data_IF_194561700803
#
_entry.id   IF_194561700803
#
_cell.length_a   1.000
_cell.length_b   1.000
_cell.length_c   1.000
_cell.angle_alpha   90.00
_cell.angle_beta   90.00
_cell.angle_gamma   90.00
#
_symmetry.space_group_name_H-M   'P 1'
#
loop_
_entity.id
_entity.type
_entity.pdbx_description
1 polymer ?
#
# COMPACT_ATOMS: atom_id res chain seq x y z
N UNK A 1 7.58 10.72 -19.65
CA UNK A 1 7.57 11.15 -18.45
C UNK A 1 8.58 10.52 -17.22
N UNK A 2 8.83 9.27 -17.77
CA UNK A 2 9.61 8.26 -16.65
C UNK A 2 11.00 8.40 -16.61
N UNK A 3 11.91 9.07 -17.87
CA UNK A 3 13.09 9.42 -17.58
C UNK A 3 13.07 10.54 -16.13
N UNK A 4 12.31 11.26 -15.98
CA UNK A 4 12.17 12.45 -15.08
C UNK A 4 12.21 11.83 -13.83
N UNK A 5 11.13 11.01 -13.60
CA UNK A 5 11.12 10.23 -12.64
C UNK A 5 12.17 9.37 -12.02
N UNK A 6 12.71 8.54 -12.77
CA UNK A 6 13.49 7.68 -12.66
C UNK A 6 15.05 8.63 -12.46
N UNK A 7 15.53 9.34 -12.85
CA UNK A 7 16.91 10.25 -12.13
C UNK A 7 16.08 11.04 -11.17
N UNK A 8 14.93 11.35 -10.73
CA UNK A 8 14.87 11.83 -9.29
C UNK A 8 14.63 10.69 -8.67
N UNK A 9 14.38 9.27 -8.65
CA UNK A 9 14.76 7.85 -7.67
C UNK A 9 16.02 7.75 -7.36
N UNK A 10 16.69 7.50 -8.86
CA UNK A 10 18.13 7.62 -8.38
C UNK A 10 18.96 8.61 -7.85
N UNK A 11 18.22 9.84 -7.62
CA UNK A 11 19.37 10.89 -6.69
C UNK A 11 18.49 10.56 -5.07
N UNK A 12 17.52 9.87 -5.04
CA UNK A 12 16.78 9.44 -3.62
C UNK A 12 17.93 8.37 -3.31
N UNK A 13 17.51 7.02 -3.68
CA UNK A 13 18.31 6.39 -3.77
C UNK A 13 19.99 6.27 -3.61
N UNK A 14 20.52 7.31 -4.48
CA UNK A 14 21.86 7.80 -3.94
C UNK A 14 21.95 8.13 -2.34
N UNK A 15 20.64 9.77 -2.40
CA UNK A 15 20.60 9.87 -0.87
C UNK A 15 20.17 9.14 0.60
N UNK A 16 19.79 7.94 0.21
CA UNK A 16 18.96 6.41 1.09
C UNK A 16 20.41 6.21 1.63
N UNK A 17 21.68 5.79 0.66
CA UNK A 17 22.49 4.97 0.76
C UNK A 17 24.11 6.02 1.47
N UNK A 18 23.67 7.15 1.46
CA UNK A 18 24.87 8.49 2.01
C UNK A 18 24.23 9.11 3.65
N UNK A 19 23.20 8.50 3.54
CA UNK A 19 22.78 8.81 5.23
C UNK A 19 22.22 10.29 5.28
N UNK A 20 21.88 10.91 4.25
CA UNK A 20 21.61 12.41 4.06
C UNK A 20 19.96 12.42 4.65
N UNK A 21 19.51 11.70 5.18
CA UNK A 21 17.74 11.16 5.35
C UNK A 21 17.56 12.59 6.83
N UNK A 22 18.86 12.39 7.73
CA UNK A 22 18.21 13.13 8.77
C UNK A 22 18.23 14.30 8.44
N UNK A 23 19.10 15.04 7.41
CA UNK A 23 19.62 16.48 6.99
C UNK A 23 18.20 16.59 6.40
N UNK A 24 17.48 15.90 5.31
CA UNK A 24 16.31 16.21 4.36
C UNK A 24 15.14 16.06 5.31
N UNK A 25 14.83 15.31 6.90
CA UNK A 25 14.15 15.69 7.62
C UNK A 25 14.15 17.24 8.20
N UNK A 26 15.28 17.15 8.52
CA UNK A 26 15.15 18.53 9.05
C UNK A 26 14.52 19.44 8.40
N UNK A 27 15.48 19.58 6.95
CA UNK A 27 14.43 20.46 6.29
C UNK A 27 13.32 20.63 5.75
N UNK A 28 12.28 19.28 6.00
CA UNK A 28 10.58 19.40 5.37
C UNK A 28 10.59 20.02 6.90
N UNK A 29 10.75 19.08 8.12
CA UNK A 29 10.29 20.35 9.38
C UNK A 29 10.81 21.94 8.93
N UNK A 30 11.69 22.60 8.66
CA UNK A 30 12.25 23.70 8.57
C UNK A 30 10.80 24.40 7.60
N UNK A 31 10.58 23.58 6.37
CA UNK A 31 9.16 24.05 5.66
C UNK A 31 7.92 23.83 6.49
N UNK A 32 7.73 23.63 7.34
CA UNK A 32 6.60 23.34 8.16
C UNK A 32 5.60 22.08 7.67
N UNK A 33 6.71 20.69 7.79
CA UNK A 33 6.31 19.78 7.24
C UNK A 33 6.27 18.72 8.74
N UNK A 34 5.07 18.56 9.06
CA UNK A 34 5.32 17.37 10.27
C UNK A 34 5.96 15.62 9.77
N UNK A 35 6.73 15.66 10.11
CA UNK A 35 7.82 14.14 10.35
C UNK A 35 8.19 13.50 11.17
N UNK A 36 7.53 13.45 12.30
CA UNK A 36 7.38 12.96 13.79
C UNK A 36 7.05 11.64 13.61
N UNK A 37 6.17 10.87 13.10
CA UNK A 37 5.95 9.84 12.60
C UNK A 37 7.03 8.70 11.87
N UNK A 38 8.10 9.37 11.51
CA UNK A 38 9.22 8.82 10.68
C UNK A 38 10.31 8.72 11.73
N UNK A 39 10.55 9.11 12.67
CA UNK A 39 10.89 9.15 14.16
C UNK A 39 10.71 7.62 15.15
N UNK A 40 9.08 7.20 15.04
CA UNK A 40 8.85 6.46 15.83
C UNK A 40 9.24 5.08 16.09
N UNK A 41 9.60 4.41 16.45
CA UNK A 41 10.47 2.88 16.69
C UNK A 41 9.54 2.05 15.84
N UNK A 42 8.39 1.88 16.36
CA UNK A 42 7.05 0.30 16.04
C UNK A 42 6.42 1.26 14.71
N UNK A 43 6.23 -0.14 13.74
CA UNK A 43 5.55 0.33 12.53
C UNK A 43 4.06 0.53 12.64
N UNK A 44 3.61 0.26 13.69
CA UNK A 44 2.04 0.79 14.22
C UNK A 44 2.04 2.28 14.18
N UNK A 45 3.08 2.51 15.55
CA UNK A 45 3.42 3.77 16.15
C UNK A 45 3.05 5.09 14.95
N UNK A 46 4.17 4.26 14.14
CA UNK A 46 3.95 5.79 12.88
C UNK A 46 2.93 5.72 11.97
N UNK A 47 2.36 4.56 11.71
CA UNK A 47 0.56 4.97 11.26
C UNK A 47 -0.63 5.06 12.05
N UNK A 48 -0.38 4.59 13.47
CA UNK A 48 -1.19 5.74 14.27
C UNK A 48 -1.03 6.97 14.53
N UNK A 49 0.06 7.65 14.36
CA UNK A 49 0.42 8.60 14.65
C UNK A 49 0.37 9.55 12.99
N UNK A 50 -0.26 8.03 12.06
CA UNK A 50 -0.31 9.36 11.30
C UNK A 50 -1.56 9.79 10.71
N UNK A 51 -2.49 8.93 11.32
CA UNK A 51 -4.19 8.69 11.61
C UNK A 51 -4.73 10.03 12.59
N UNK A 52 -3.90 10.20 13.56
CA UNK A 52 -4.22 11.04 14.54
C UNK A 52 -3.99 12.22 13.98
N UNK A 53 -2.78 12.42 13.80
CA UNK A 53 -2.10 13.96 12.92
C UNK A 53 -2.79 14.48 11.85
N UNK A 54 -3.63 13.40 11.41
CA UNK A 54 -3.79 13.69 9.62
C UNK A 54 -2.74 14.01 8.85
N UNK A 55 -1.83 13.11 8.85
CA UNK A 55 -0.69 13.37 8.13
C UNK A 55 -0.50 12.94 6.38
N UNK A 56 -1.60 12.35 6.28
CA UNK A 56 -2.01 12.15 5.02
C UNK A 56 -2.98 13.24 4.45
N UNK A 57 -3.58 13.38 4.77
CA UNK A 57 -5.05 14.04 4.57
C UNK A 57 -5.14 15.71 5.05
N UNK A 58 -4.26 15.80 6.13
CA UNK A 58 -4.91 17.10 6.87
C UNK A 58 -5.93 16.91 7.80
N UNK A 59 -7.09 18.01 7.85
CA UNK A 59 -8.76 17.96 8.19
C UNK A 59 -9.29 17.12 6.77
N UNK A 60 -9.00 16.91 5.82
CA UNK A 60 -9.76 16.60 4.83
C UNK A 60 -9.75 15.24 4.85
N UNK A 61 -11.01 14.23 4.33
CA UNK A 61 -11.39 13.25 4.68
C UNK A 61 -11.11 13.04 2.90
N UNK A 62 -10.45 10.97 2.84
CA UNK A 62 -10.43 10.32 3.71
C UNK A 62 -9.09 10.04 4.76
N UNK A 63 -9.22 10.37 5.80
CA UNK A 63 -7.97 9.87 6.48
C UNK A 63 -6.70 9.07 5.97
N UNK A 64 -7.04 8.19 5.41
CA UNK A 64 -5.87 7.34 5.05
C UNK A 64 -5.28 7.69 2.96
N UNK A 65 -5.46 9.34 3.36
CA UNK A 65 -5.05 10.46 1.86
C UNK A 65 -6.25 10.27 0.84
N UNK A 66 -5.89 11.15 -0.29
CA UNK A 66 -6.91 11.66 -1.15
C UNK A 66 -6.75 10.20 -2.12
N UNK A 67 -5.36 9.59 -1.98
CA UNK A 67 -5.37 8.38 -3.12
C UNK A 67 -6.83 7.67 -2.75
N UNK A 68 -7.33 7.40 -1.04
CA UNK A 68 -8.26 6.65 -1.25
C UNK A 68 -9.64 7.23 -1.28
N UNK A 69 -9.99 8.54 -1.76
CA UNK A 69 -11.05 9.05 -2.24
C UNK A 69 -11.87 8.51 -3.06
N UNK A 70 -13.28 8.71 -2.99
CA UNK A 70 -14.13 8.08 -4.16
C UNK A 70 -13.47 9.08 -5.21
N UNK A 71 -13.35 9.63 -5.46
CA UNK A 71 -12.92 10.28 -7.00
C UNK A 71 -11.84 9.58 -7.80
N UNK A 72 -10.75 9.41 -6.51
CA UNK A 72 -9.70 8.91 -7.02
C UNK A 72 -9.50 6.89 -7.24
N UNK A 73 -10.51 6.58 -6.68
CA UNK A 73 -10.79 5.26 -6.68
C UNK A 73 -12.02 4.85 -7.65
N UNK A 74 -12.39 5.80 -8.80
CA UNK A 74 -13.72 5.20 -9.30
C UNK A 74 -13.68 4.23 -10.42
N UNK A 75 -12.20 4.62 -11.34
CA UNK A 75 -11.51 3.33 -11.78
C UNK A 75 -11.78 2.06 -11.52
N UNK A 76 -10.94 1.77 -10.33
CA UNK A 76 -11.09 0.80 -9.47
C UNK A 76 -12.22 0.28 -9.19
N UNK A 77 -12.67 0.85 -8.57
CA UNK A 77 -14.57 0.40 -7.81
C UNK A 77 -15.08 -0.50 -9.32
N UNK A 78 -15.09 0.56 -10.83
CA UNK A 78 -16.01 0.27 -11.32
C UNK A 78 -15.30 -1.43 -12.01
N UNK A 79 -14.19 -1.97 -11.80
CA UNK A 79 -13.73 -2.78 -12.52
C UNK A 79 -13.37 -3.91 -11.80
N UNK A 80 -12.92 -3.93 -10.67
CA UNK A 80 -12.25 -4.82 -9.00
C UNK A 80 -13.11 -5.88 -9.08
N UNK A 81 -15.14 -5.64 -9.21
CA UNK A 81 -15.84 -6.60 -8.72
C UNK A 81 -15.83 -7.69 -9.76
N UNK A 82 -15.76 -7.06 -10.73
CA UNK A 82 -15.73 -8.49 -12.13
C UNK A 82 -14.61 -9.12 -12.67
N UNK A 83 -13.17 -8.61 -12.27
CA UNK A 83 -11.68 -8.99 -11.58
C UNK A 83 -12.27 -10.31 -10.41
N UNK A 84 -12.90 -9.97 -9.25
CA UNK A 84 -12.27 -10.64 -8.65
C UNK A 84 -13.87 -12.36 -8.90
N UNK A 85 -14.67 -11.89 -9.76
CA UNK A 85 -15.32 -12.66 -10.47
C UNK A 85 -14.69 -13.61 -11.40
N UNK A 86 -14.06 -12.95 -12.29
CA UNK A 86 -13.54 -13.71 -13.23
C UNK A 86 -12.36 -14.44 -13.25
N UNK A 87 -11.82 -14.33 -11.70
CA UNK A 87 -10.55 -14.93 -11.18
C UNK A 87 -11.25 -15.65 -10.49
N UNK A 88 -12.57 -16.03 -9.86
CA UNK A 88 -13.26 -17.14 -8.77
C UNK A 88 -12.96 -16.62 -7.53
N UNK A 89 -12.70 -15.42 -7.29
CA UNK A 89 -12.54 -15.43 -5.67
C UNK A 89 -13.61 -15.26 -4.64
N UNK A 90 -13.80 -15.85 -3.53
CA UNK A 90 -13.97 -16.28 -2.61
C UNK A 90 -14.29 -15.87 -1.00
N UNK A 91 -12.80 -15.60 -0.91
CA UNK A 91 -12.12 -14.78 0.15
C UNK A 91 -11.03 -13.77 -0.05
N UNK A 92 -11.25 -12.71 0.51
CA UNK A 92 -10.62 -11.60 -0.06
C UNK A 92 -10.15 -10.98 1.24
N UNK A 93 -8.57 -10.82 1.46
CA UNK A 93 -8.31 -9.74 2.69
C UNK A 93 -7.90 -8.95 2.02
N UNK A 94 -7.97 -7.52 3.05
CA UNK A 94 -7.41 -6.40 2.49
C UNK A 94 -6.21 -5.47 3.43
N UNK A 95 -5.25 -6.17 2.89
CA UNK A 95 -4.31 -5.64 3.37
C UNK A 95 -3.51 -4.71 3.52
N UNK A 96 -3.79 -3.73 4.66
CA UNK A 96 -3.95 -2.27 4.84
C UNK A 96 -5.21 -1.50 4.28
N UNK A 97 -5.93 -2.14 5.11
CA UNK A 97 -7.37 -1.82 4.42
C UNK A 97 -7.73 -0.18 4.82
N UNK A 98 -7.02 0.51 5.85
CA UNK A 98 -7.27 1.95 6.27
C UNK A 98 -8.61 2.13 6.82
N UNK A 99 -9.19 3.24 6.48
CA UNK A 99 -10.09 3.87 6.59
C UNK A 99 -11.63 2.79 6.05
N UNK A 100 -11.45 1.89 4.97
CA UNK A 100 -12.45 1.18 4.54
C UNK A 100 -13.32 2.34 3.53
N UNK A 101 -13.01 3.78 3.07
CA UNK A 101 -13.59 4.84 2.69
C UNK A 101 -14.46 4.27 1.55
N UNK A 102 -13.50 3.79 0.29
CA UNK A 102 -13.96 3.25 -0.62
C UNK A 102 -14.47 1.76 -0.98
N UNK A 103 -14.01 0.79 -0.10
CA UNK A 103 -14.34 -0.57 -0.01
C UNK A 103 -15.65 -0.59 0.32
N UNK A 104 -16.02 -0.16 1.22
CA UNK A 104 -17.34 -0.19 1.60
C UNK A 104 -18.56 0.15 0.66
N UNK A 105 -17.86 1.02 -0.54
CA UNK A 105 -18.78 1.11 -1.58
C UNK A 105 -19.04 0.21 -2.81
N UNK A 106 -18.63 -0.68 -2.02
CA UNK A 106 -18.18 -1.99 -3.37
C UNK A 106 -19.72 -3.29 -2.75
N UNK A 107 -20.28 -3.86 -3.53
CA UNK A 107 -21.27 -4.91 -4.02
C UNK A 107 -20.20 -6.14 -4.00
N UNK A 108 -19.33 -7.00 -3.19
CA UNK A 108 -18.71 -7.99 -3.56
C UNK A 108 -19.19 -9.23 -2.81
N UNK A 109 -19.44 -10.28 -3.76
CA UNK A 109 -19.92 -11.47 -3.21
C UNK A 109 -18.90 -12.21 -3.05
N UNK A 110 -18.01 -11.97 -2.06
CA UNK A 110 -16.31 -12.54 -1.44
C UNK A 110 -16.85 -12.36 0.35
N UNK A 111 -16.09 -13.05 1.03
CA UNK A 111 -15.74 -13.08 2.40
C UNK A 111 -14.85 -11.92 2.65
N UNK A 112 -14.89 -10.70 2.98
CA UNK A 112 -13.86 -9.70 2.99
C UNK A 112 -13.55 -9.61 4.51
N UNK A 113 -12.18 -9.57 4.53
CA UNK A 113 -11.46 -9.27 5.61
C UNK A 113 -10.75 -8.10 5.73
N UNK A 114 -10.92 -7.29 6.49
CA UNK A 114 -9.68 -6.13 6.85
C UNK A 114 -8.81 -5.83 7.59
N UNK A 115 -7.59 -6.06 6.82
CA UNK A 115 -6.22 -5.52 8.16
C UNK A 115 -5.42 -4.64 7.88
N UNK A 116 -4.85 -3.57 9.03
CA UNK A 116 -4.40 -2.64 8.78
C UNK A 116 -3.27 -2.92 10.35
N UNK A 117 -2.28 -2.53 9.74
CA UNK A 117 -1.17 -2.11 10.94
C UNK A 117 -1.71 -0.92 12.12
N UNK A 118 -2.23 -0.16 12.15
CA UNK A 118 -2.90 0.74 12.80
C UNK A 118 -4.05 0.69 13.31
N UNK A 119 -3.73 -0.35 14.88
CA UNK A 119 -4.99 0.09 16.14
C UNK A 119 -5.89 0.70 15.81
N UNK A 120 -5.36 2.35 15.96
CA UNK A 120 -6.73 2.88 15.68
C UNK A 120 -7.54 3.06 14.15
N UNK A 121 -7.29 3.04 13.55
CA UNK A 121 -7.94 2.68 12.11
C UNK A 121 -9.04 1.87 12.08
N UNK A 122 -8.77 0.42 12.57
CA UNK A 122 -9.46 -0.47 12.85
C UNK A 122 -10.07 -0.64 13.77
N UNK A 123 -9.83 0.43 14.90
CA UNK A 123 -11.01 0.35 16.28
C UNK A 123 -12.33 1.49 15.76
N UNK A 124 -11.96 2.43 14.89
CA UNK A 124 -12.82 3.23 14.00
C UNK A 124 -13.55 2.16 13.28
N UNK A 125 -12.84 1.31 12.44
CA UNK A 125 -13.72 0.45 11.36
C UNK A 125 -14.65 -0.42 12.36
N UNK A 126 -14.21 -0.88 13.60
CA UNK A 126 -14.90 -1.96 14.04
C UNK A 126 -16.06 -1.24 14.63
N UNK A 127 -16.49 -0.01 14.53
CA UNK A 127 -17.28 0.56 15.17
C UNK A 127 -17.93 1.19 14.28
N UNK A 128 -17.93 1.43 13.54
CA UNK A 128 -18.51 2.24 12.51
C UNK A 128 -19.08 0.93 11.11
N UNK A 129 -18.79 0.06 10.85
CA UNK A 129 -18.91 -1.29 10.34
C UNK A 129 -19.07 -3.01 11.22
N UNK A 130 -19.48 -2.63 12.45
CA UNK A 130 -19.26 -4.04 13.24
C UNK A 130 -20.22 -5.18 12.24
N UNK A 131 -20.59 -5.21 11.03
CA UNK A 131 -21.00 -6.42 10.16
C UNK A 131 -19.68 -6.44 9.34
N UNK A 132 -18.45 -6.19 9.31
CA UNK A 132 -17.40 -6.14 8.59
C UNK A 132 -16.53 -7.03 9.70
N UNK A 133 -15.66 -8.00 9.07
CA UNK A 133 -14.58 -8.85 9.69
C UNK A 133 -13.34 -7.73 9.46
N UNK A 134 -12.71 -7.07 10.56
CA UNK A 134 -11.53 -6.11 10.63
C UNK A 134 -10.49 -7.04 11.87
N UNK A 135 -8.74 -6.53 11.68
CA UNK A 135 -7.93 -7.01 12.85
C UNK A 135 -6.83 -6.24 12.80
N UNK A 136 -6.28 -5.64 13.86
CA UNK A 136 -4.62 -5.25 13.22
C UNK A 136 -4.06 -6.17 13.29
N UNK A 137 -3.07 -6.06 12.15
CA UNK A 137 -2.06 -7.15 11.79
C UNK A 137 -0.92 -6.16 11.29
N UNK A 138 0.20 -6.72 11.76
CA UNK A 138 1.76 -6.05 10.97
C UNK A 138 2.12 -7.05 9.99
N UNK A 139 1.88 -6.34 8.50
CA UNK A 139 2.17 -7.49 7.66
C UNK A 139 3.64 -7.58 7.53
N UNK A 140 4.76 -6.87 7.78
CA UNK A 140 6.09 -6.90 8.02
C UNK A 140 6.61 -8.34 8.90
N UNK A 141 6.08 -8.92 9.93
CA UNK A 141 6.27 -9.50 11.22
C UNK A 141 5.20 -10.55 11.16
N UNK A 142 3.89 -10.19 11.03
CA UNK A 142 2.49 -10.98 11.67
C UNK A 142 2.77 -12.27 10.37
N UNK A 143 1.73 -13.74 10.60
CA UNK A 143 1.04 -14.61 9.64
C UNK A 143 0.20 -13.97 9.20
N UNK A 144 -0.06 -13.80 7.59
CA UNK A 144 -0.70 -13.04 6.81
C UNK A 144 -1.87 -14.42 6.70
N UNK A 145 -3.21 -14.23 7.25
CA UNK A 145 -4.38 -15.04 7.33
C UNK A 145 -4.44 -15.63 5.38
N UNK A 146 -4.80 -16.98 5.07
CA UNK A 146 -4.92 -17.66 3.91
C UNK A 146 -6.23 -16.67 3.64
N UNK A 147 -6.78 -16.44 2.20
CA UNK A 147 -7.64 -15.75 1.18
C UNK A 147 -7.28 -16.31 0.03
N UNK A 148 -8.41 -16.67 -1.08
CA UNK A 148 -8.31 -16.44 -2.27
C UNK A 148 -7.11 -15.63 -3.38
N UNK A 149 -7.35 -14.53 -2.88
CA UNK A 149 -6.65 -13.23 -3.00
C UNK A 149 -6.53 -12.40 -1.77
N UNK A 150 -5.14 -11.34 -1.66
CA UNK A 150 -4.93 -10.73 -1.27
C UNK A 150 -4.73 -9.02 -1.96
N UNK A 151 -5.72 -8.37 -1.27
CA UNK A 151 -5.87 -7.07 -1.79
C UNK A 151 -4.38 -5.93 -1.41
N UNK A 152 -3.60 -5.29 -1.59
CA UNK A 152 -2.15 -4.72 -1.33
C UNK A 152 -2.07 -3.46 -1.82
N UNK A 153 -3.14 -2.72 -1.98
CA UNK A 153 -3.51 -1.46 -2.33
C UNK A 153 -2.69 -0.14 -1.65
N UNK A 154 -1.38 0.29 -2.50
CA UNK A 154 -0.47 1.46 -1.67
C UNK A 154 0.51 1.42 -0.62
N UNK A 155 -0.08 0.19 0.09
CA UNK A 155 0.88 -0.29 1.58
C UNK A 155 2.09 -0.56 0.82
N UNK A 156 2.72 -1.21 -0.21
CA UNK A 156 4.18 -0.95 -0.30
C UNK A 156 4.96 0.27 -0.77
N UNK A 157 4.02 1.35 -1.02
CA UNK A 157 4.39 2.42 -1.79
C UNK A 157 4.61 3.70 -0.23
N UNK A 158 4.84 3.17 1.03
CA UNK A 158 4.65 3.10 2.03
C UNK A 158 5.64 2.74 2.65
N UNK A 159 6.30 1.53 2.80
CA UNK A 159 6.94 0.80 3.34
C UNK A 159 9.03 1.10 2.70
N UNK A 160 9.66 0.98 3.48
CA UNK A 160 11.18 0.73 3.38
C UNK A 160 11.38 -0.65 2.60
N UNK A 161 12.03 -1.04 1.69
CA UNK A 161 12.52 -2.07 0.63
C UNK A 161 12.68 -3.14 1.54
N UNK A 162 13.08 -3.32 2.67
CA UNK A 162 13.49 -4.22 3.70
C UNK A 162 11.88 -4.87 4.38
N UNK A 163 11.02 -4.06 4.49
CA UNK A 163 10.10 -4.03 5.11
C UNK A 163 8.95 -4.88 3.84
N UNK A 164 8.87 -3.88 3.29
CA UNK A 164 8.37 -4.19 1.43
C UNK A 164 8.48 -5.45 1.24
N UNK A 165 9.65 -6.36 1.61
CA UNK A 165 10.68 -7.55 1.16
C UNK A 165 10.18 -8.81 2.14
N UNK A 166 9.75 -8.17 3.30
CA UNK A 166 9.11 -8.96 4.49
C UNK A 166 8.13 -9.52 4.37
N UNK A 167 6.93 -8.29 3.63
CA UNK A 167 5.55 -8.46 2.96
C UNK A 167 5.54 -9.59 1.71
N UNK A 168 6.18 -9.13 1.08
CA UNK A 168 6.07 -10.52 0.27
C UNK A 168 6.45 -11.80 0.66
N UNK A 169 7.34 -11.93 1.56
CA UNK A 169 7.94 -13.35 1.98
C UNK A 169 6.63 -13.56 2.92
N UNK A 170 5.91 -12.99 3.74
CA UNK A 170 4.71 -13.29 4.71
C UNK A 170 3.43 -13.79 3.51
N UNK A 171 3.54 -12.85 2.52
CA UNK A 171 2.25 -13.32 1.56
C UNK A 171 2.55 -14.54 1.58
N UNK A 172 3.84 -14.70 0.43
CA UNK A 172 4.10 -16.47 0.15
C UNK A 172 4.21 -17.75 1.11
N UNK A 173 3.97 -17.10 2.36
CA UNK A 173 3.97 -17.78 3.48
C UNK A 173 2.37 -17.99 3.78
N UNK A 174 1.52 -17.48 3.54
CA UNK A 174 0.19 -17.59 3.76
C UNK A 174 -0.61 -18.69 3.05
N UNK A 175 0.16 -18.87 2.26
CA UNK A 175 -1.00 -19.86 1.24
C UNK A 175 -1.78 -18.77 0.22
N UNK A 176 -2.12 -18.29 0.13
CA UNK A 176 -3.06 -17.06 -0.48
C UNK A 176 -3.03 -17.53 -2.41
N UNK A 177 -3.16 -17.23 -2.81
CA UNK A 177 -3.26 -17.48 -4.39
C UNK A 177 -2.95 -16.26 -5.43
N UNK A 178 -3.73 -15.45 -4.89
CA UNK A 178 -3.75 -14.14 -6.10
C UNK A 178 -3.39 -12.62 -5.19
N UNK A 179 -2.19 -11.32 -5.55
CA UNK A 179 -1.83 -10.71 -4.86
C UNK A 179 -2.16 -9.82 -6.28
N UNK A 180 -3.58 -8.62 -5.73
CA UNK A 180 -3.39 -7.57 -6.09
C UNK A 180 -2.87 -6.49 -5.62
N UNK A 181 -2.00 -5.65 -6.26
CA UNK A 181 -1.01 -4.78 -5.22
C UNK A 181 -0.87 -3.96 -6.50
N UNK A 182 -0.73 -2.69 -6.30
CA UNK A 182 -0.32 -1.31 -6.21
C UNK A 182 1.41 -1.34 -7.16
N UNK A 183 1.12 -1.00 -8.51
CA UNK A 183 3.15 -0.76 -9.25
C UNK A 183 2.80 0.77 -9.93
N UNK A 184 3.39 1.16 -9.83
CA UNK A 184 3.79 2.16 -11.13
C UNK A 184 5.24 2.38 -11.65
N UNK A 185 4.77 2.38 -13.23
CA UNK A 185 5.35 1.55 -14.18
C UNK A 185 6.59 3.19 -14.44
N UNK A 186 6.32 4.39 -13.96
CA UNK A 186 7.09 5.33 -14.34
C UNK A 186 8.91 5.67 -14.22
N UNK A 187 8.99 4.67 -13.08
CA UNK A 187 10.31 4.73 -12.93
C UNK A 187 10.92 3.58 -12.84
N UNK A 188 12.28 3.22 -13.72
CA UNK A 188 12.75 1.41 -13.38
C UNK A 188 14.08 1.59 -12.28
N UNK A 189 14.13 2.59 -10.78
CA UNK A 189 14.65 2.25 -9.95
C UNK A 189 13.40 2.68 -8.46
N UNK A 190 13.94 1.62 -7.87
CA UNK A 190 13.45 1.91 -6.54
C UNK A 190 14.03 2.35 -5.28
N UNK A 191 13.86 3.22 -5.54
CA UNK A 191 14.63 4.24 -4.02
C UNK A 191 14.05 3.29 -2.65
N UNK A 192 14.85 3.44 -1.44
CA UNK A 192 14.60 3.01 -0.33
C UNK A 192 13.75 4.49 0.00
N UNK A 193 13.55 4.23 1.65
CA UNK A 193 12.65 5.36 2.09
C UNK A 193 12.38 4.81 3.58
N UNK A 194 12.10 5.50 4.54
CA UNK A 194 12.03 4.47 5.91
C UNK A 194 10.61 4.47 6.01
N UNK A 195 10.13 3.58 6.37
CA UNK A 195 8.97 3.12 6.65
C UNK A 195 7.66 4.01 6.81
N UNK A 196 6.47 4.48 6.59
CA UNK A 196 5.75 5.83 6.60
C UNK A 196 5.91 7.16 5.94
N UNK A 197 6.63 6.79 5.24
CA UNK A 197 6.89 8.42 3.98
C UNK A 197 6.35 7.21 2.74
N UNK A 198 6.62 8.11 1.79
CA UNK A 198 6.42 7.58 0.07
C UNK A 198 6.91 7.97 -0.88
N UNK A 199 6.86 6.58 -1.69
CA UNK A 199 7.93 6.46 -3.16
C UNK A 199 6.69 5.62 -3.64
N UNK A 200 6.90 6.02 -5.09
CA UNK A 200 6.43 5.30 -5.88
C UNK A 200 7.04 4.20 -6.31
N UNK A 201 6.68 2.71 -6.79
CA UNK A 201 7.23 1.18 -6.72
C UNK A 201 7.02 0.58 -7.77
N UNK A 202 7.93 0.03 -8.47
CA UNK A 202 7.82 -0.80 -10.02
C UNK A 202 7.87 -1.70 -9.58
N UNK A 203 7.17 -2.86 -9.41
CA UNK A 203 7.38 -4.39 -8.94
C UNK A 203 7.77 -5.12 -9.52
N UNK A 204 7.91 -4.80 -10.94
CA UNK A 204 8.68 -5.60 -12.22
C UNK A 204 10.52 -5.41 -12.06
N UNK A 205 10.84 -4.62 -10.96
CA UNK A 205 11.91 -4.00 -11.52
C UNK A 205 12.66 -4.51 -9.81
N UNK A 206 13.95 -5.00 -9.76
CA UNK A 206 14.66 -4.80 -8.93
C UNK A 206 14.34 -4.26 -7.22
N UNK A 207 14.31 -5.06 -5.74
CA UNK A 207 14.60 -5.47 -5.99
C UNK A 207 13.33 -7.06 -5.63
N UNK A 208 12.08 -6.49 -6.44
CA UNK A 208 11.00 -7.34 -6.33
C UNK A 208 10.83 -8.61 -7.38
N UNK A 209 11.55 -7.64 -8.70
CA UNK A 209 11.75 -8.77 -9.88
C UNK A 209 10.43 -9.53 -10.37
N UNK A 210 9.39 -8.95 -10.18
CA UNK A 210 8.25 -9.77 -10.33
C UNK A 210 8.35 -9.50 -11.75
N UNK A 211 7.42 -10.76 -12.39
CA UNK A 211 7.10 -11.16 -13.90
C UNK A 211 5.94 -9.79 -14.29
N UNK A 212 5.35 -9.99 -15.45
CA UNK A 212 4.54 -9.31 -16.29
C UNK A 212 2.86 -9.89 -15.30
N UNK A 213 2.33 -8.83 -15.01
CA UNK A 213 1.02 -8.92 -14.00
C UNK A 213 0.18 -9.67 -15.16
N UNK A 214 -0.57 -10.85 -14.61
CA UNK A 214 -1.27 -11.16 -15.22
C UNK A 214 -2.94 -10.62 -15.75
N UNK A 215 -3.52 -9.82 -15.15
CA UNK A 215 -4.40 -9.14 -15.21
C UNK A 215 -4.13 -7.54 -14.63
N UNK A 216 -4.68 -6.27 -15.07
CA UNK A 216 -4.25 -4.95 -14.66
C UNK A 216 -5.66 -4.37 -14.53
N UNK A 217 -5.29 -3.14 -13.50
CA UNK A 217 -6.75 -2.40 -13.51
C UNK A 217 -5.98 -1.25 -13.50
N UNK A 218 -5.91 0.10 -14.44
CA UNK A 218 -5.88 1.28 -14.59
C UNK A 218 -6.04 2.30 -13.75
N UNK A 219 -5.13 2.61 -12.52
CA UNK A 219 -5.06 3.71 -11.09
C UNK A 219 -4.93 5.15 -11.58
N UNK A 220 -5.47 5.60 -12.93
CA UNK A 220 -4.69 6.50 -13.28
C UNK A 220 -5.60 7.93 -12.80
N UNK A 221 -6.04 7.89 -11.81
CA UNK A 221 -6.83 9.05 -11.76
C UNK A 221 -5.70 10.04 -10.73
N UNK A 222 -4.60 8.99 -9.62
CA UNK A 222 -3.53 9.64 -9.23
C UNK A 222 -2.59 9.67 -10.04
N UNK A 223 -2.33 8.78 -11.23
CA UNK A 223 -1.19 8.78 -11.59
C UNK A 223 -1.07 7.74 -12.98
N UNK A 224 -1.20 8.33 -14.34
CA UNK A 224 -0.66 7.70 -15.46
C UNK A 224 -0.34 6.78 -15.80
N UNK A 225 1.09 6.22 -15.01
CA UNK A 225 1.70 4.97 -14.77
C UNK A 225 1.58 3.87 -13.77
N UNK A 226 0.39 4.28 -13.30
CA UNK A 226 0.31 3.41 -11.90
C UNK A 226 -1.43 2.50 -12.30
N UNK A 227 -0.97 1.09 -11.92
CA UNK A 227 -1.80 -0.03 -12.11
C UNK A 227 -2.07 -0.25 -10.56
N UNK A 228 -2.99 -1.30 -10.36
CA UNK A 228 -3.31 -2.23 -9.35
C UNK A 228 -3.21 -3.66 -10.57
N UNK A 229 -2.04 -3.97 -10.01
CA UNK A 229 -1.49 -5.42 -10.49
C UNK A 229 -1.90 -6.80 -9.93
N UNK A 230 -2.18 -7.63 -10.94
CA UNK A 230 -2.52 -9.16 -10.65
C UNK A 230 -1.28 -10.03 -10.82
N UNK A 231 -1.04 -10.88 -9.44
CA UNK A 231 -0.10 -11.72 -9.65
C UNK A 231 -0.49 -13.21 -9.10
N UNK A 232 -0.35 -14.14 -9.37
CA UNK A 232 -0.09 -15.87 -8.68
C UNK A 232 1.12 -15.00 -7.31
N UNK A 233 0.55 -15.69 -6.26
CA UNK A 233 1.70 -15.42 -5.46
C UNK A 233 2.97 -16.54 -5.58
N UNK A 234 2.53 -17.83 -5.97
CA UNK A 234 3.58 -18.48 -6.30
C UNK A 234 4.43 -18.56 -7.25
N UNK A 235 4.44 -17.07 -8.24
CA UNK A 235 4.86 -17.15 -9.30
C UNK A 235 6.03 -15.35 -9.02
N UNK A 236 6.03 -14.71 -7.64
CA UNK A 236 6.51 -13.74 -7.41
C UNK A 236 8.36 -13.95 -7.25
N UNK A 237 9.01 -13.35 -7.76
CA UNK A 237 10.29 -13.33 -7.90
C UNK A 237 10.83 -13.40 -6.41
N UNK A 238 12.12 -14.21 -6.29
CA UNK A 238 12.55 -14.71 -4.65
C UNK A 238 12.98 -13.81 -4.37
#
# INVERSE_FOLDING_TARGET
MGVKTTVREGLRQAMHRTGVQAPLRLLRRLRGQDTTHLTLPELSDRFDYIYEHGIWSGDVAPPSGLGSSLAATEGLRAELPALLDELGVRSLLDLGCGDYTWMQTLSLDVEYHGVDVSARVIEQNRRDHPEVRFSVLDATSDEIPRADAVLCREVLFHLSLADSLRVIDNLRRSGSTYLLTTSDDSSSVNADIVSGDFRPINLCRAPFDFPAPIARIDDAAISKSRHLGVWRIDSLGS
#
